data_IF_905904125036
#
_entry.id   IF_905904125036
#
_cell.length_a   1.000
_cell.length_b   1.000
_cell.length_c   1.000
_cell.angle_alpha   90.00
_cell.angle_beta   90.00
_cell.angle_gamma   90.00
#
_symmetry.space_group_name_H-M   'P 1'
#
loop_
_entity.id
_entity.type
_entity.pdbx_description
1 polymer ?
#
# COMPACT_ATOMS: atom_id res chain seq x y z
N UNK A 1 -7.99 26.22 1.89
CA UNK A 1 -8.80 25.62 3.33
C UNK A 1 -8.23 24.65 4.19
N UNK A 2 -8.41 25.03 4.74
CA UNK A 2 -8.25 23.91 6.10
C UNK A 2 -8.56 22.61 5.94
N UNK A 3 -7.82 21.75 5.89
CA UNK A 3 -8.02 20.26 5.86
C UNK A 3 -8.30 19.20 6.78
N UNK A 4 -7.70 19.76 8.15
CA UNK A 4 -7.59 19.33 9.38
C UNK A 4 -6.18 18.75 9.80
N UNK A 5 -4.99 18.96 8.71
CA UNK A 5 -3.70 18.37 9.07
C UNK A 5 -3.51 18.58 10.44
N UNK A 6 -3.43 20.23 10.62
CA UNK A 6 -2.85 20.94 11.99
C UNK A 6 -3.77 20.38 13.15
N UNK A 7 -4.90 20.25 12.92
CA UNK A 7 -5.98 19.96 14.35
C UNK A 7 -5.63 17.79 14.57
N UNK A 8 -5.23 17.52 13.27
CA UNK A 8 -5.30 15.79 13.55
C UNK A 8 -3.66 15.51 13.69
N UNK A 9 -2.84 16.44 13.64
CA UNK A 9 -1.22 15.68 13.75
C UNK A 9 -0.92 16.71 14.72
N UNK A 10 -1.45 17.21 15.98
CA UNK A 10 -1.20 18.17 17.53
C UNK A 10 -2.29 17.92 17.98
N UNK A 11 -1.36 17.59 19.39
CA UNK A 11 -1.90 17.41 20.64
C UNK A 11 -3.80 18.18 20.43
N UNK A 12 -3.78 18.67 19.80
CA UNK A 12 -5.62 19.52 20.11
C UNK A 12 -6.38 18.62 19.27
N UNK A 13 -6.12 17.45 18.99
CA UNK A 13 -7.03 16.54 18.71
C UNK A 13 -7.11 15.81 20.56
N UNK A 14 -6.79 15.47 21.39
CA UNK A 14 -6.96 15.03 22.38
C UNK A 14 -8.99 15.11 23.44
N UNK A 15 -9.30 16.54 23.17
CA UNK A 15 -10.86 16.48 23.21
C UNK A 15 -11.37 15.85 22.35
N UNK A 16 -11.00 15.71 21.00
CA UNK A 16 -12.45 15.50 19.73
C UNK A 16 -12.20 13.75 20.65
N UNK A 17 -10.83 12.99 20.60
CA UNK A 17 -10.66 11.70 20.92
C UNK A 17 -11.25 11.11 22.36
N UNK A 18 -11.30 12.37 23.53
CA UNK A 18 -11.46 12.17 24.75
C UNK A 18 -13.63 11.95 24.56
N UNK A 19 -14.50 13.03 23.72
CA UNK A 19 -15.51 13.07 23.53
C UNK A 19 -15.92 11.50 23.57
N UNK A 20 -14.92 11.51 21.96
CA UNK A 20 -15.60 10.14 21.21
C UNK A 20 -15.17 8.79 21.81
N UNK A 21 -14.80 8.69 22.95
CA UNK A 21 -14.38 7.19 23.70
C UNK A 21 -15.72 7.41 24.40
N UNK A 22 -15.53 8.75 25.43
CA UNK A 22 -16.88 8.92 26.27
C UNK A 22 -18.23 8.66 25.96
N UNK A 23 -18.49 8.59 24.40
CA UNK A 23 -19.86 8.63 23.43
C UNK A 23 -19.94 7.02 23.22
N UNK A 24 -18.72 6.59 22.94
CA UNK A 24 -18.91 5.21 22.73
C UNK A 24 -18.90 3.97 24.30
N UNK A 25 -18.95 5.03 25.47
CA UNK A 25 -19.20 4.24 26.62
C UNK A 25 -17.64 3.79 27.83
N UNK A 26 -16.45 4.50 27.06
CA UNK A 26 -15.24 4.63 27.72
C UNK A 26 -14.55 5.36 28.57
N UNK A 27 -13.43 5.56 28.93
CA UNK A 27 -12.37 6.72 29.37
C UNK A 27 -11.28 6.47 28.62
N UNK A 28 -11.09 7.68 27.78
CA UNK A 28 -9.76 7.86 27.29
C UNK A 28 -8.92 8.08 28.29
N UNK A 29 -7.36 6.85 28.08
CA UNK A 29 -6.24 7.49 28.69
C UNK A 29 -5.24 7.85 27.91
N UNK A 30 -3.62 7.29 28.02
CA UNK A 30 -2.91 7.95 26.81
C UNK A 30 -3.22 7.03 25.78
N UNK A 31 -2.59 8.22 24.73
CA UNK A 31 -3.06 7.96 23.02
C UNK A 31 -1.86 8.63 22.03
N UNK A 32 -1.51 8.16 21.27
CA UNK A 32 -0.45 8.32 20.20
C UNK A 32 -1.31 8.34 19.14
N UNK A 33 -0.39 9.21 18.10
CA UNK A 33 -0.74 9.11 16.99
C UNK A 33 0.23 8.14 16.26
N UNK A 34 -0.41 7.59 15.03
CA UNK A 34 -0.01 6.13 14.62
C UNK A 34 -0.27 6.07 12.78
N UNK A 35 -0.67 6.90 12.69
CA UNK A 35 -0.74 6.65 11.13
C UNK A 35 -1.41 8.32 10.58
N UNK A 36 -1.17 8.94 9.94
CA UNK A 36 -1.60 10.16 8.94
C UNK A 36 -1.31 9.62 7.22
N UNK A 37 -2.93 10.30 6.65
CA UNK A 37 -2.81 10.45 4.81
C UNK A 37 -3.44 11.58 4.83
N UNK A 38 -2.76 12.14 4.17
CA UNK A 38 -2.87 14.06 4.21
C UNK A 38 -3.03 14.19 2.40
N UNK A 39 -4.27 14.25 2.14
CA UNK A 39 -4.54 15.14 0.63
C UNK A 39 -4.79 16.29 0.74
N UNK A 40 -3.61 17.20 0.50
CA UNK A 40 -3.55 18.43 0.86
C UNK A 40 -4.94 19.36 0.36
N UNK A 41 -5.24 20.38 1.13
CA UNK A 41 -6.21 21.34 1.40
C UNK A 41 -7.51 20.44 0.56
N UNK A 42 -7.57 18.86 0.81
CA UNK A 42 -8.96 18.56 0.70
C UNK A 42 -9.13 17.81 1.52
N UNK A 43 -8.13 16.72 2.07
CA UNK A 43 -8.83 15.99 3.55
C UNK A 43 -7.45 15.67 4.35
N UNK A 44 -7.75 15.21 5.40
CA UNK A 44 -7.33 14.41 6.33
C UNK A 44 -7.57 13.46 7.19
N UNK A 45 -7.10 12.16 7.05
CA UNK A 45 -7.03 10.99 7.87
C UNK A 45 -6.04 10.85 8.61
N UNK A 46 -6.47 10.60 10.28
CA UNK A 46 -5.17 10.00 10.99
C UNK A 46 -5.92 8.98 11.65
N UNK A 47 -5.26 8.11 12.57
CA UNK A 47 -5.04 6.80 13.14
C UNK A 47 -4.47 7.38 14.86
N UNK A 48 -5.37 6.71 16.04
CA UNK A 48 -4.44 7.09 17.26
C UNK A 48 -4.48 5.67 17.82
N UNK A 49 -2.92 5.24 18.37
CA UNK A 49 -3.60 3.60 19.34
C UNK A 49 -3.67 4.60 20.68
N UNK A 50 -4.85 4.03 21.23
CA UNK A 50 -4.90 4.57 22.76
C UNK A 50 -5.33 3.58 23.48
N UNK A 51 -5.33 3.86 24.85
CA UNK A 51 -5.78 2.67 26.17
C UNK A 51 -6.97 3.04 26.71
N UNK A 52 -7.78 2.35 26.63
CA UNK A 52 -9.28 2.58 26.47
C UNK A 52 -9.88 2.00 28.12
N UNK A 53 -10.66 2.48 29.26
CA UNK A 53 -11.05 1.56 30.29
C UNK A 53 -12.46 1.44 29.74
N UNK A 54 -12.68 0.46 29.39
CA UNK A 54 -13.94 0.00 28.87
C UNK A 54 -14.77 -0.98 30.40
N UNK A 55 -16.21 -0.49 30.31
CA UNK A 55 -16.84 -1.22 31.34
C UNK A 55 -16.44 -2.69 31.84
N UNK A 56 -15.80 -3.37 30.27
CA UNK A 56 -15.59 -4.67 30.65
C UNK A 56 -13.92 -4.79 31.10
N UNK A 57 -13.80 -3.46 31.05
CA UNK A 57 -11.77 -3.51 31.27
C UNK A 57 -10.92 -2.76 30.36
N UNK A 58 -9.91 -2.81 30.94
CA UNK A 58 -8.79 -2.24 29.46
C UNK A 58 -8.27 -2.48 28.43
N UNK A 59 -8.33 -2.09 27.09
CA UNK A 59 -7.96 -2.50 25.70
C UNK A 59 -6.84 -1.36 25.13
N UNK A 60 -6.00 -1.83 24.67
CA UNK A 60 -5.27 -1.04 23.52
C UNK A 60 -6.62 -0.84 22.37
N UNK A 61 -6.62 0.44 21.98
CA UNK A 61 -8.46 0.31 20.42
C UNK A 61 -7.13 1.55 19.77
N UNK A 62 -7.59 1.40 18.36
CA UNK A 62 -7.08 2.01 17.11
C UNK A 62 -8.31 2.99 16.94
N UNK A 63 -8.36 4.23 17.10
CA UNK A 63 -9.19 5.12 17.07
C UNK A 63 -8.87 6.08 15.36
N UNK A 64 -9.50 6.02 14.31
CA UNK A 64 -9.42 6.44 13.10
C UNK A 64 -10.89 7.98 13.48
N UNK A 65 -9.91 8.89 12.37
CA UNK A 65 -10.61 10.28 12.27
C UNK A 65 -10.52 11.02 11.49
N UNK A 66 -11.37 11.07 10.59
CA UNK A 66 -10.94 11.96 8.93
C UNK A 66 -12.01 13.61 9.39
N UNK A 67 -10.93 14.46 8.74
CA UNK A 67 -11.66 15.58 8.23
C UNK A 67 -10.92 16.13 7.21
N UNK A 68 -12.42 16.98 6.74
CA UNK A 68 -12.41 17.69 5.22
C UNK A 68 -12.51 18.70 5.09
N UNK A 69 -12.16 19.63 4.09
CA UNK A 69 -12.53 20.40 3.74
C UNK A 69 -14.06 20.60 3.21
N UNK A 70 -14.69 21.70 3.62
CA UNK A 70 -16.19 21.48 2.83
C UNK A 70 -16.92 20.21 3.42
N UNK A 71 -18.17 20.01 2.86
CA UNK A 71 -19.08 18.96 3.31
C UNK A 71 -18.50 17.44 3.26
N UNK A 72 -19.10 16.63 4.46
CA UNK A 72 -18.75 15.43 4.33
C UNK A 72 -19.45 14.54 3.51
N UNK A 73 -18.82 13.31 3.00
CA UNK A 73 -18.65 12.75 1.65
C UNK A 73 -20.00 11.17 2.75
N UNK A 74 -20.55 10.87 1.66
CA UNK A 74 -21.70 10.25 2.00
C UNK A 74 -21.37 8.46 3.05
N UNK A 75 -20.10 8.57 3.00
CA UNK A 75 -19.36 7.31 3.57
C UNK A 75 -18.93 7.44 5.54
N UNK A 76 -18.99 9.02 5.18
CA UNK A 76 -18.52 9.47 6.07
C UNK A 76 -20.10 9.46 7.80
N UNK A 77 -21.51 8.72 7.01
CA UNK A 77 -22.35 8.74 7.43
C UNK A 77 -22.05 7.74 8.40
N UNK A 78 -20.99 6.74 8.03
CA UNK A 78 -20.95 5.36 8.31
C UNK A 78 -20.26 5.40 9.73
N UNK A 79 -19.58 6.53 9.77
CA UNK A 79 -18.74 7.16 11.20
C UNK A 79 -19.90 7.96 12.25
N UNK A 80 -19.05 8.10 13.40
CA UNK A 80 -19.63 9.00 14.31
C UNK A 80 -19.09 10.49 14.13
N UNK A 81 -20.54 11.26 13.48
CA UNK A 81 -19.95 12.42 13.67
C UNK A 81 -20.02 13.47 14.77
N UNK A 82 -18.46 14.50 14.58
CA UNK A 82 -18.71 15.07 15.88
C UNK A 82 -18.15 16.59 15.37
N UNK A 83 -18.30 17.73 16.03
CA UNK A 83 -18.72 19.28 15.49
C UNK A 83 -18.16 20.27 16.39
N UNK A 84 -17.14 20.98 16.08
CA UNK A 84 -16.98 22.23 17.21
C UNK A 84 -17.74 23.21 16.64
N UNK A 85 -18.70 23.40 16.03
CA UNK A 85 -19.20 24.76 15.12
C UNK A 85 -18.35 25.43 14.22
N UNK A 86 -17.06 24.82 13.83
CA UNK A 86 -16.03 25.03 12.78
C UNK A 86 -15.85 24.09 11.58
N UNK A 87 -16.04 22.82 12.36
CA UNK A 87 -15.39 21.66 11.53
C UNK A 87 -16.43 20.80 11.99
N UNK A 88 -16.66 19.86 11.12
CA UNK A 88 -17.07 18.51 10.78
C UNK A 88 -16.30 16.84 10.78
N UNK A 89 -15.98 16.20 11.77
CA UNK A 89 -15.19 15.04 11.81
C UNK A 89 -15.87 13.67 11.99
N UNK A 90 -15.20 12.64 11.08
CA UNK A 90 -16.05 11.85 11.34
C UNK A 90 -15.02 10.79 11.55
N UNK A 91 -15.42 9.91 13.24
CA UNK A 91 -14.65 8.95 13.79
C UNK A 91 -15.22 7.33 14.08
N UNK A 92 -14.08 6.97 13.91
CA UNK A 92 -14.60 5.45 14.16
C UNK A 92 -13.76 4.34 15.23
N UNK A 93 -13.92 3.71 15.69
CA UNK A 93 -13.54 2.59 16.41
C UNK A 93 -13.34 1.69 15.17
N UNK A 94 -11.91 1.22 15.53
CA UNK A 94 -11.56 -0.29 14.67
C UNK A 94 -12.11 -1.50 15.47
N UNK A 95 -12.23 -2.05 14.40
CA UNK A 95 -12.76 -2.56 13.26
C UNK A 95 -13.85 -2.12 12.28
N UNK A 96 -14.82 -0.75 12.63
CA UNK A 96 -15.93 -0.16 12.22
C UNK A 96 -15.30 1.02 11.61
N UNK A 97 -14.83 0.45 10.62
CA UNK A 97 -14.11 1.17 9.26
C UNK A 97 -14.99 1.63 8.19
N UNK A 98 -15.98 2.89 7.96
CA UNK A 98 -16.63 3.29 7.49
C UNK A 98 -16.41 3.51 5.70
N UNK A 99 -15.42 2.92 5.66
CA UNK A 99 -15.44 2.44 4.11
C UNK A 99 -15.36 0.79 3.25
N UNK A 100 -14.79 -0.15 4.81
CA UNK A 100 -14.62 -1.22 4.92
C UNK A 100 -15.39 -1.75 5.40
N UNK A 101 -16.63 -2.00 5.10
CA UNK A 101 -18.12 -2.69 5.43
C UNK A 101 -17.76 -4.55 5.99
N UNK A 102 -17.03 -5.11 5.15
CA UNK A 102 -16.22 -6.03 5.75
C UNK A 102 -15.29 -6.58 6.77
N UNK A 103 -14.24 -5.22 7.30
CA UNK A 103 -13.93 -5.69 8.58
C UNK A 103 -14.01 -5.90 9.63
N UNK A 104 -15.18 -5.92 10.18
CA UNK A 104 -15.55 -6.42 11.01
C UNK A 104 -15.69 -7.93 10.99
N UNK A 105 -16.25 -8.62 10.30
CA UNK A 105 -16.14 -9.54 10.34
C UNK A 105 -14.89 -10.64 10.09
N UNK A 106 -13.65 -9.85 9.13
CA UNK A 106 -12.40 -10.08 8.70
C UNK A 106 -11.52 -10.09 9.82
N UNK A 107 -12.30 -9.08 10.86
CA UNK A 107 -11.07 -8.95 12.04
C UNK A 107 -10.91 -9.42 13.03
N UNK A 108 -12.62 -10.86 13.20
CA UNK A 108 -12.44 -12.04 14.19
C UNK A 108 -12.18 -13.43 14.18
N UNK A 109 -12.04 -14.29 14.14
CA UNK A 109 -11.89 -15.71 14.21
C UNK A 109 -12.66 -16.34 14.29
N UNK A 110 -14.06 -16.79 15.07
CA UNK A 110 -15.54 -16.66 15.03
C UNK A 110 -16.34 -16.11 13.98
N UNK A 111 -16.37 -14.97 13.30
CA UNK A 111 -17.06 -14.78 12.27
C UNK A 111 -15.95 -15.07 11.01
N UNK A 112 -14.70 -15.41 10.80
CA UNK A 112 -14.37 -15.51 9.89
C UNK A 112 -14.52 -17.98 9.97
N UNK A 113 -14.39 -18.21 11.21
CA UNK A 113 -14.86 -19.93 10.85
C UNK A 113 -16.20 -19.77 10.30
N UNK A 114 -17.15 -19.19 10.55
CA UNK A 114 -18.53 -19.13 10.55
C UNK A 114 -19.07 -19.01 8.51
N UNK A 115 -17.64 -18.11 8.30
CA UNK A 115 -17.84 -17.48 7.03
C UNK A 115 -17.26 -18.63 6.48
N UNK A 116 -16.00 -19.14 6.49
CA UNK A 116 -15.28 -20.54 5.69
C UNK A 116 -15.84 -21.79 5.59
N UNK A 117 -16.84 -21.98 6.70
CA UNK A 117 -17.69 -23.56 6.58
C UNK A 117 -18.78 -22.80 6.19
N UNK A 118 -19.62 -21.19 6.08
CA UNK A 118 -21.05 -21.52 4.82
C UNK A 118 -20.23 -21.54 3.26
N UNK A 119 -19.36 -21.05 3.27
CA UNK A 119 -18.41 -21.44 1.71
C UNK A 119 -18.22 -22.69 1.16
N UNK A 120 -17.87 -23.68 2.53
CA UNK A 120 -17.34 -25.26 2.04
C UNK A 120 -15.71 -24.65 1.36
N UNK A 121 -15.32 -23.89 1.79
CA UNK A 121 -13.31 -23.76 0.72
C UNK A 121 -12.44 -25.02 1.70
N UNK A 122 -12.83 -25.96 2.95
CA UNK A 122 -11.88 -26.01 3.78
C UNK A 122 -12.88 -27.91 3.84
N UNK A 123 -11.86 -28.67 3.61
CA UNK A 123 -12.23 -30.01 3.87
C UNK A 123 -13.02 -30.37 5.12
N UNK A 124 -13.13 -29.48 5.69
CA UNK A 124 -14.08 -29.87 7.42
C UNK A 124 -14.48 -28.07 7.51
N UNK A 125 -15.38 -28.26 8.33
CA UNK A 125 -15.72 -27.35 9.09
C UNK A 125 -14.81 -27.05 10.40
N UNK A 126 -14.36 -25.87 10.21
CA UNK A 126 -13.18 -25.32 11.20
C UNK A 126 -13.85 -24.45 12.67
N UNK A 127 -13.05 -24.15 13.72
CA UNK A 127 -13.71 -23.46 14.69
C UNK A 127 -12.52 -22.34 14.85
N UNK A 128 -13.25 -21.03 15.73
CA UNK A 128 -12.47 -20.21 15.84
C UNK A 128 -10.92 -20.30 16.08
N UNK A 129 -10.84 -20.99 17.52
CA UNK A 129 -9.00 -21.46 17.92
C UNK A 129 -8.28 -22.46 16.87
N UNK A 130 -8.87 -22.47 15.61
CA UNK A 130 -8.02 -23.64 14.79
C UNK A 130 -7.75 -22.65 13.72
N UNK A 131 -7.67 -21.17 13.76
CA UNK A 131 -7.91 -20.15 13.09
C UNK A 131 -7.09 -19.54 13.84
N UNK A 132 -5.87 -19.51 12.98
CA UNK A 132 -4.72 -18.02 13.24
C UNK A 132 -4.89 -16.78 12.75
N UNK A 133 -5.58 -15.68 12.87
CA UNK A 133 -5.84 -15.12 12.34
C UNK A 133 -4.69 -13.80 12.48
N UNK A 134 -4.10 -12.58 11.64
CA UNK A 134 -3.50 -12.00 11.60
C UNK A 134 -3.53 -10.68 10.66
N UNK A 135 -3.67 -9.63 11.09
CA UNK A 135 -3.87 -8.59 10.33
C UNK A 135 -2.35 -7.90 9.67
N UNK A 136 -2.48 -8.17 8.35
CA UNK A 136 -1.85 -8.01 7.59
C UNK A 136 -1.07 -6.77 7.48
N UNK A 137 -2.08 -5.43 6.74
CA UNK A 137 -1.92 -4.40 7.07
C UNK A 137 -3.49 -3.83 6.88
N UNK A 138 -3.58 -2.81 7.62
CA UNK A 138 -4.41 -1.29 7.59
C UNK A 138 -4.62 -0.63 6.68
N UNK A 139 -5.33 0.30 5.66
CA UNK A 139 -4.78 1.89 5.41
C UNK A 139 -6.39 1.96 5.57
N UNK A 140 -6.72 2.93 6.58
CA UNK A 140 -7.64 3.62 6.97
C UNK A 140 -8.60 4.03 5.89
N UNK A 141 -9.63 4.07 5.72
CA UNK A 141 -11.06 4.07 4.66
C UNK A 141 -10.44 3.66 3.42
N UNK A 142 -9.44 2.67 2.97
CA UNK A 142 -8.99 2.20 1.43
C UNK A 142 -9.02 0.79 1.37
N UNK A 143 -7.90 0.14 2.37
CA UNK A 143 -8.04 -1.54 2.35
C UNK A 143 -7.39 -1.75 3.63
N UNK A 144 -7.86 -3.19 4.09
CA UNK A 144 -7.57 -3.89 4.83
C UNK A 144 -6.91 -5.42 4.15
N UNK A 145 -5.94 -6.36 5.11
CA UNK A 145 -5.49 -7.32 4.39
C UNK A 145 -4.85 -8.40 5.77
N UNK A 146 -6.00 -9.36 5.70
CA UNK A 146 -5.96 -9.99 6.96
C UNK A 146 -5.27 -11.71 6.26
N UNK A 147 -4.46 -12.45 6.75
CA UNK A 147 -4.16 -13.08 7.02
C UNK A 147 -4.42 -14.20 7.80
N UNK A 148 -5.07 -15.32 7.17
CA UNK A 148 -5.85 -16.55 8.08
C UNK A 148 -5.29 -17.89 8.00
N UNK A 149 -4.56 -18.47 8.88
CA UNK A 149 -3.74 -19.71 8.69
C UNK A 149 -4.68 -20.79 9.39
N UNK A 150 -4.92 -21.98 8.44
CA UNK A 150 -5.75 -23.01 9.26
C UNK A 150 -4.92 -23.99 10.08
N UNK A 151 -5.00 -23.94 11.37
CA UNK A 151 -3.64 -24.71 12.48
C UNK A 151 -2.60 -26.24 11.57
N UNK A 152 -4.18 -26.86 11.50
CA UNK A 152 -4.06 -28.16 11.75
C UNK A 152 -3.68 -28.62 9.76
N UNK A 153 -4.25 -28.06 8.98
CA UNK A 153 -3.60 -28.35 7.65
C UNK A 153 -2.88 -27.35 7.15
N UNK A 154 -2.11 -26.30 7.66
CA UNK A 154 -1.23 -25.48 7.39
C UNK A 154 -1.87 -24.47 6.49
N UNK A 155 -2.91 -24.22 6.09
CA UNK A 155 -3.68 -23.72 4.47
C UNK A 155 -3.73 -22.03 5.06
N UNK A 156 -3.18 -21.29 4.05
CA UNK A 156 -3.19 -19.90 4.83
C UNK A 156 -3.90 -19.70 3.35
N UNK A 157 -4.93 -18.77 4.03
CA UNK A 157 -5.75 -17.68 2.44
C UNK A 157 -5.39 -15.83 3.15
N UNK A 158 -5.31 -15.34 2.22
CA UNK A 158 -5.49 -13.70 2.45
C UNK A 158 -6.60 -13.05 1.95
N UNK A 159 -7.39 -12.59 3.07
CA UNK A 159 -8.60 -11.68 2.80
C UNK A 159 -8.47 -10.35 2.34
N UNK A 160 -8.55 -9.51 1.09
CA UNK A 160 -9.01 -8.17 0.78
C UNK A 160 -10.01 -7.72 1.22
N UNK A 161 -10.25 -7.05 2.19
CA UNK A 161 -11.00 -6.06 2.64
C UNK A 161 -11.19 -4.85 2.13
N UNK A 162 -12.14 -4.30 1.06
CA UNK A 162 -12.01 -3.40 0.34
C UNK A 162 -13.61 -2.45 0.78
N UNK A 163 -13.27 -1.39 -0.30
CA UNK A 163 -14.59 -0.41 -0.46
C UNK A 163 -14.92 -0.82 -1.67
N UNK A 164 -16.58 -1.23 -1.54
CA UNK A 164 -17.92 -1.20 -2.41
C UNK A 164 -17.51 -0.94 -3.52
N UNK A 165 -17.09 0.36 -4.00
CA UNK A 165 -16.79 0.83 -5.36
C UNK A 165 -15.24 0.49 -6.01
N UNK A 166 -14.75 -0.10 -5.58
CA UNK A 166 -13.51 -1.04 -6.10
C UNK A 166 -13.66 -2.82 -6.15
N UNK A 167 -14.52 -3.52 -5.30
CA UNK A 167 -14.32 -4.30 -5.09
C UNK A 167 -14.99 -5.23 -7.01
N UNK A 168 -15.31 -4.82 -7.52
CA UNK A 168 -15.66 -5.77 -8.84
C UNK A 168 -14.84 -5.36 -9.81
N UNK A 169 -14.51 -4.04 -9.73
CA UNK A 169 -12.62 -4.21 -10.50
C UNK A 169 -11.50 -4.57 -10.47
N UNK A 170 -11.21 -5.48 -9.01
CA UNK A 170 -10.33 -5.73 -8.46
C UNK A 170 -10.74 -7.33 -8.52
N UNK A 171 -11.63 -7.55 -8.40
CA UNK A 171 -12.28 -9.22 -8.71
C UNK A 171 -11.92 -9.61 -10.25
N UNK A 172 -12.30 -8.68 -11.11
CA UNK A 172 -12.40 -8.61 -12.34
C UNK A 172 -10.87 -8.64 -13.34
N UNK A 173 -10.28 -8.03 -12.43
CA UNK A 173 -8.64 -7.54 -12.61
C UNK A 173 -7.96 -9.38 -12.62
N UNK A 174 -8.23 -9.65 -11.10
CA UNK A 174 -8.16 -11.18 -10.48
C UNK A 174 -8.18 -11.89 -11.31
N UNK A 175 -9.22 -12.50 -11.93
CA UNK A 175 -10.48 -13.33 -13.00
C UNK A 175 -9.51 -13.35 -14.38
N UNK A 176 -9.11 -12.24 -14.76
CA UNK A 176 -8.94 -11.56 -16.40
C UNK A 176 -7.62 -12.45 -16.25
N UNK A 177 -6.20 -12.07 -14.71
CA UNK A 177 -5.29 -13.14 -15.32
C UNK A 177 -4.99 -14.55 -14.85
N UNK A 178 -6.08 -14.90 -13.95
CA UNK A 178 -6.20 -16.49 -13.96
C UNK A 178 -6.58 -16.80 -14.89
N UNK A 179 -7.25 -16.27 -15.62
CA UNK A 179 -7.76 -16.98 -17.22
C UNK A 179 -6.89 -17.36 -18.29
N UNK A 180 -6.15 -16.27 -17.93
CA UNK A 180 -4.96 -16.11 -19.12
C UNK A 180 -3.71 -17.34 -18.63
N UNK A 181 -3.61 -18.07 -17.57
CA UNK A 181 -2.53 -18.37 -16.78
C UNK A 181 -1.87 -18.19 -15.97
N UNK A 182 -1.57 -16.75 -15.18
CA UNK A 182 -1.00 -15.51 -14.88
C UNK A 182 -0.85 -16.22 -13.70
N UNK A 183 0.52 -16.94 -12.84
CA UNK A 183 0.35 -16.84 -11.68
C UNK A 183 -0.27 -15.99 -10.48
N UNK A 184 -1.13 -15.78 -10.55
CA UNK A 184 -2.14 -14.61 -9.84
C UNK A 184 -2.74 -15.46 -8.62
N UNK A 185 -3.24 -14.50 -6.97
CA UNK A 185 -4.01 -15.53 -6.82
C UNK A 185 -4.97 -16.27 -6.47
N UNK A 186 -5.16 -17.24 -6.57
CA UNK A 186 -6.37 -17.89 -6.62
C UNK A 186 -7.64 -17.23 -5.97
N UNK A 187 -8.82 -16.41 -6.34
CA UNK A 187 -10.23 -16.87 -5.41
C UNK A 187 -10.74 -17.97 -5.22
N UNK A 188 -10.35 -17.63 -3.75
CA UNK A 188 -11.31 -18.61 -3.35
C UNK A 188 -13.09 -18.94 -2.95
N UNK A 189 -13.06 -17.71 -2.65
CA UNK A 189 -14.41 -17.23 -2.46
C UNK A 189 -14.62 -15.60 -2.02
N UNK A 190 -16.14 -15.17 -2.58
CA UNK A 190 -15.89 -13.76 -2.39
C UNK A 190 -17.45 -13.60 -1.43
N UNK A 191 -17.72 -12.32 -0.54
CA UNK A 191 -18.89 -12.09 -0.17
C UNK A 191 -19.30 -10.56 -0.56
N UNK A 192 -20.96 -10.72 0.20
CA UNK A 192 -21.46 -9.04 -0.13
C UNK A 192 -21.23 -8.13 0.67
N UNK A 193 -20.37 -8.06 2.05
CA UNK A 193 -19.59 -6.65 2.59
C UNK A 193 -18.10 -6.79 1.80
N UNK A 194 -18.12 -6.98 0.43
CA UNK A 194 -16.97 -6.85 -0.10
C UNK A 194 -15.41 -7.42 0.04
N UNK A 195 -15.67 -8.76 0.99
CA UNK A 195 -13.98 -9.43 1.17
C UNK A 195 -13.77 -10.65 -0.15
N UNK A 196 -12.50 -10.31 -0.50
CA UNK A 196 -11.94 -11.16 -1.45
C UNK A 196 -10.93 -11.91 -0.81
N UNK A 197 -11.41 -12.99 -0.73
CA UNK A 197 -10.57 -14.69 -0.28
C UNK A 197 -9.56 -14.91 -1.03
N UNK A 198 -8.65 -15.33 -1.01
CA UNK A 198 -7.62 -15.79 -2.22
C UNK A 198 -6.56 -16.73 -1.47
N UNK A 199 -6.10 -17.80 -1.82
CA UNK A 199 -5.40 -18.67 -1.46
C UNK A 199 -3.60 -18.00 -1.59
N UNK A 200 -3.09 -18.32 -0.73
CA UNK A 200 -1.52 -18.02 -0.31
C UNK A 200 -0.56 -18.87 -1.75
N UNK A 201 -0.48 -17.82 -2.59
CA UNK A 201 0.64 -18.15 -3.43
C UNK A 201 2.35 -19.24 -3.01
N UNK A 202 2.20 -19.83 -3.57
CA UNK A 202 3.77 -21.01 -3.52
C UNK A 202 5.00 -20.06 -3.45
N UNK A 203 6.26 -20.40 -2.89
CA UNK A 203 7.38 -19.62 -2.96
C UNK A 203 7.56 -18.74 -1.58
N UNK A 204 8.34 -17.75 -1.52
CA UNK A 204 8.86 -17.01 -0.69
C UNK A 204 8.24 -15.50 -1.79
N UNK A 205 8.47 -13.91 -0.69
CA UNK A 205 7.84 -12.91 -1.35
C UNK A 205 9.94 -12.55 -1.76
N UNK A 206 9.64 -12.36 -3.09
CA UNK A 206 11.07 -11.96 -3.68
C UNK A 206 12.07 -10.64 -2.33
N UNK A 207 11.53 -9.91 -2.10
CA UNK A 207 11.67 -8.81 -0.72
C UNK A 207 12.56 -10.01 0.21
N UNK A 208 11.76 -10.80 0.28
CA UNK A 208 12.80 -11.74 1.63
C UNK A 208 13.63 -12.70 0.84
N UNK A 209 13.52 -12.95 -0.28
CA UNK A 209 14.63 -13.79 -0.74
C UNK A 209 15.99 -13.13 -1.46
N UNK A 210 15.81 -11.68 -1.92
CA UNK A 210 16.85 -10.68 -1.91
C UNK A 210 17.89 -10.73 -0.67
N UNK A 211 17.53 -11.19 0.60
CA UNK A 211 18.54 -11.25 1.46
C UNK A 211 19.07 -13.22 2.09
N UNK A 212 18.42 -13.98 1.34
CA UNK A 212 19.08 -15.28 1.22
C UNK A 212 20.12 -15.53 0.58
N UNK A 213 20.97 -16.38 0.53
CA UNK A 213 21.68 -16.93 -0.06
C UNK A 213 21.66 -17.17 -1.41
N UNK A 214 22.47 -16.97 -2.78
CA UNK A 214 22.01 -17.06 -4.34
C UNK A 214 21.16 -16.60 -4.51
N UNK A 215 21.07 -16.56 -5.67
CA UNK A 215 19.93 -15.85 -6.64
C UNK A 215 18.74 -15.97 -6.42
N UNK A 216 17.67 -15.01 -6.50
CA UNK A 216 16.39 -15.25 -6.01
C UNK A 216 15.53 -15.33 -7.61
N UNK A 217 16.07 -15.09 -8.40
CA UNK A 217 15.47 -14.85 -10.04
C UNK A 217 16.45 -13.71 -11.04
N UNK A 218 16.52 -14.61 -12.16
CA UNK A 218 17.11 -13.25 -13.24
C UNK A 218 16.21 -11.94 -13.72
N UNK A 219 17.13 -11.17 -13.93
CA UNK A 219 16.71 -9.96 -14.55
C UNK A 219 15.30 -10.27 -15.62
N UNK A 220 15.60 -11.29 -16.15
CA UNK A 220 15.31 -12.21 -17.79
C UNK A 220 13.43 -12.16 -17.30
N UNK A 221 13.64 -13.29 -16.08
CA UNK A 221 12.69 -13.58 -15.37
C UNK A 221 11.52 -12.64 -14.95
N UNK A 222 12.14 -11.18 -14.62
CA UNK A 222 11.07 -10.12 -14.20
C UNK A 222 10.40 -9.46 -15.49
N UNK A 223 11.16 -9.55 -16.64
CA UNK A 223 10.51 -8.85 -17.66
C UNK A 223 9.75 -9.95 -18.35
N UNK A 224 10.10 -11.16 -18.18
CA UNK A 224 9.01 -12.51 -18.97
C UNK A 224 7.99 -12.37 -17.85
N UNK A 225 8.04 -11.99 -16.70
CA UNK A 225 6.94 -12.02 -16.01
C UNK A 225 5.83 -11.19 -16.51
N UNK A 226 6.43 -9.76 -17.12
CA UNK A 226 5.65 -8.76 -16.92
C UNK A 226 5.52 -8.58 -18.57
N UNK A 227 5.35 -9.26 -19.74
CA UNK A 227 5.62 -9.91 -20.51
C UNK A 227 4.28 -10.90 -20.83
N UNK A 228 4.26 -11.57 -19.64
CA UNK A 228 3.29 -12.70 -19.58
C UNK A 228 1.90 -11.91 -19.04
N UNK A 229 1.81 -10.89 -19.00
CA UNK A 229 0.36 -10.36 -18.61
C UNK A 229 -0.26 -10.03 -20.13
N UNK A 230 -2.11 -10.51 -20.01
CA UNK A 230 -2.95 -10.79 -21.79
C UNK A 230 -2.95 -9.34 -21.96
N UNK A 231 -3.13 -9.23 -23.29
CA UNK A 231 -3.24 -8.04 -24.15
C UNK A 231 -4.63 -7.47 -23.47
N UNK A 232 -5.73 -8.47 -23.20
CA UNK A 232 -6.61 -7.95 -22.41
C UNK A 232 -6.65 -6.99 -21.53
N UNK A 233 -5.28 -6.62 -20.20
CA UNK A 233 -4.99 -5.79 -20.03
C UNK A 233 -4.87 -4.34 -20.38
N UNK A 234 -4.55 -4.66 -21.79
CA UNK A 234 -4.70 -3.16 -22.61
C UNK A 234 -5.71 -2.10 -22.67
N UNK A 235 -6.98 -2.70 -22.32
CA UNK A 235 -7.89 -2.23 -22.83
C UNK A 235 -8.94 -2.20 -21.51
N UNK A 236 -8.22 -1.61 -20.27
CA UNK A 236 -8.23 -1.27 -18.85
C UNK A 236 -8.56 0.07 -18.79
N UNK A 237 -9.02 0.41 -17.88
CA UNK A 237 -8.83 1.74 -17.62
C UNK A 237 -7.15 1.74 -17.05
N UNK A 238 -6.76 2.96 -17.62
CA UNK A 238 -5.66 3.50 -17.56
C UNK A 238 -5.57 4.30 -15.92
N UNK A 239 -4.15 4.27 -15.45
CA UNK A 239 -4.11 4.38 -14.36
C UNK A 239 -3.04 5.25 -14.71
N UNK A 240 -2.81 6.65 -14.05
CA UNK A 240 -1.87 7.57 -13.91
C UNK A 240 -0.53 7.08 -13.07
N UNK A 241 0.71 6.97 -13.91
CA UNK A 241 2.00 6.72 -13.24
C UNK A 241 2.08 7.60 -12.15
N UNK A 242 3.51 6.84 -11.69
CA UNK A 242 3.95 7.68 -10.08
C UNK A 242 4.56 9.19 -10.59
N UNK A 243 5.31 8.90 -12.41
CA UNK A 243 5.55 10.30 -12.49
C UNK A 243 5.08 11.22 -12.61
N UNK A 244 3.64 11.02 -13.32
CA UNK A 244 2.63 12.14 -13.65
C UNK A 244 1.98 12.96 -12.30
N UNK A 245 2.59 12.47 -11.17
CA UNK A 245 2.01 12.95 -9.72
C UNK A 245 3.27 13.61 -8.98
N UNK A 246 4.40 13.28 -9.69
CA UNK A 246 5.65 13.69 -8.50
C UNK A 246 5.74 15.26 -8.40
N UNK A 247 4.74 16.21 -9.18
CA UNK A 247 4.92 17.42 -8.60
C UNK A 247 4.04 17.26 -6.81
N UNK A 248 3.11 16.69 -6.74
CA UNK A 248 1.76 16.37 -6.23
C UNK A 248 3.15 15.68 -5.31
N UNK A 249 3.87 14.61 -5.17
CA UNK A 249 4.58 14.10 -3.73
C UNK A 249 5.82 14.63 -3.35
N UNK A 250 6.15 15.36 -4.38
CA UNK A 250 7.33 16.66 -4.05
C UNK A 250 6.72 17.61 -3.05
N UNK A 251 5.53 18.30 -3.01
CA UNK A 251 5.27 19.20 -2.61
C UNK A 251 4.66 18.46 -0.76
N UNK A 252 4.27 17.47 -1.07
CA UNK A 252 3.66 16.64 0.30
C UNK A 252 5.23 16.84 1.33
N UNK A 253 6.47 15.97 0.55
CA UNK A 253 7.13 16.08 1.10
C UNK A 253 8.06 17.34 1.39
N UNK A 254 7.76 18.33 0.72
CA UNK A 254 8.71 19.60 1.15
C UNK A 254 7.59 20.58 1.95
N UNK A 255 6.28 19.96 2.23
CA UNK A 255 5.14 20.46 3.50
C UNK A 255 5.65 19.82 4.94
N UNK A 256 6.08 18.82 5.12
CA UNK A 256 6.77 17.93 5.99
C UNK A 256 7.98 18.16 6.33
N UNK A 257 9.70 18.39 5.17
CA UNK A 257 10.56 18.70 5.33
C UNK A 257 11.05 19.88 4.48
N UNK A 258 10.32 21.50 4.48
CA UNK A 258 10.85 22.39 3.85
C UNK A 258 11.95 22.44 3.59
N UNK A 259 13.17 21.82 3.62
CA UNK A 259 14.59 22.58 3.65
C UNK A 259 15.02 21.74 2.34
N UNK A 260 13.59 20.52 1.86
CA UNK A 260 14.12 19.70 0.78
C UNK A 260 12.98 20.57 -0.19
N UNK A 261 12.82 21.75 -0.11
CA UNK A 261 12.03 21.78 -1.25
C UNK A 261 12.77 22.59 -2.75
N UNK A 262 13.84 23.02 -2.16
CA UNK A 262 14.42 23.10 -3.19
C UNK A 262 15.63 22.38 -4.32
N UNK A 263 15.25 21.81 -3.47
CA UNK A 263 16.16 19.95 -4.07
C UNK A 263 15.04 19.07 -4.75
N UNK A 264 13.64 19.40 -4.69
CA UNK A 264 12.74 18.89 -5.09
C UNK A 264 12.30 19.21 -6.37
N UNK A 265 11.96 20.92 -5.99
CA UNK A 265 11.78 21.59 -7.16
C UNK A 265 12.42 21.06 -8.36
N UNK A 266 13.67 21.35 -7.83
CA UNK A 266 14.52 21.01 -9.55
C UNK A 266 14.74 19.41 -10.10
N UNK A 267 14.42 18.57 -8.85
CA UNK A 267 14.16 17.30 -9.60
C UNK A 267 12.61 17.25 -10.16
N UNK A 268 11.86 17.70 -10.02
CA UNK A 268 10.72 17.71 -10.65
C UNK A 268 10.63 18.47 -12.00
N UNK A 269 11.28 19.55 -11.84
CA UNK A 269 11.54 19.98 -13.26
C UNK A 269 12.00 19.19 -14.51
N UNK A 270 13.24 19.04 -13.89
CA UNK A 270 14.13 17.69 -14.77
C UNK A 270 12.91 16.75 -15.46
N UNK A 271 12.73 15.80 -14.11
CA UNK A 271 11.84 14.81 -14.26
C UNK A 271 10.37 15.13 -15.30
N UNK A 272 10.20 16.30 -15.33
CA UNK A 272 9.10 16.72 -16.29
C UNK A 272 9.31 16.89 -17.33
N UNK A 273 10.48 17.83 -17.65
CA UNK A 273 10.95 18.24 -18.94
C UNK A 273 11.76 16.63 -19.58
N UNK A 274 12.79 15.91 -19.25
CA UNK A 274 12.93 14.95 -19.52
C UNK A 274 12.29 14.03 -20.03
N UNK A 275 10.74 13.71 -19.19
CA UNK A 275 9.85 13.00 -19.86
C UNK A 275 8.98 13.97 -20.34
N UNK A 276 8.91 15.06 -21.32
CA UNK A 276 8.00 15.92 -22.38
C UNK A 276 8.58 14.90 -23.49
N UNK A 277 7.21 14.74 -23.86
CA UNK A 277 7.15 13.99 -25.23
C UNK A 277 7.03 12.37 -25.32
N UNK A 278 7.28 12.17 -24.00
CA UNK A 278 7.52 10.23 -24.14
C UNK A 278 6.17 9.91 -24.09
N UNK A 279 5.49 9.01 -24.69
CA UNK A 279 4.33 8.44 -25.05
C UNK A 279 3.85 7.44 -23.50
N UNK A 280 2.72 8.06 -23.39
CA UNK A 280 1.90 7.11 -22.36
C UNK A 280 1.91 5.71 -22.58
N UNK A 281 2.36 4.88 -23.19
CA UNK A 281 2.25 3.61 -23.94
C UNK A 281 0.98 3.17 -23.72
N UNK A 282 0.91 1.96 -24.74
CA UNK A 282 -0.14 0.75 -24.98
C UNK A 282 0.02 -0.69 -23.88
N UNK A 283 1.27 -1.01 -23.36
CA UNK A 283 1.68 -1.85 -23.20
C UNK A 283 0.59 -2.27 -21.66
N UNK A 284 0.53 -3.65 -21.30
CA UNK A 284 0.11 -4.27 -20.60
C UNK A 284 1.12 -4.00 -19.42
N UNK A 285 0.77 -3.70 -18.20
CA UNK A 285 1.42 -3.42 -16.92
C UNK A 285 0.77 -3.86 -15.62
N UNK A 286 1.70 -3.97 -14.78
CA UNK A 286 0.99 -4.25 -13.33
C UNK A 286 1.06 -3.41 -12.73
N UNK A 287 1.42 -1.95 -13.00
CA UNK A 287 1.10 -0.74 -12.36
C UNK A 287 1.41 -0.60 -10.86
N UNK A 288 2.21 -1.37 -10.23
CA UNK A 288 2.48 -1.37 -9.07
C UNK A 288 4.24 -2.82 -8.69
N UNK A 289 4.78 -3.05 -9.95
CA UNK A 289 5.40 -3.96 -9.81
C UNK A 289 7.33 -3.62 -8.74
N UNK A 290 7.07 -4.30 -7.73
CA UNK A 290 7.99 -4.20 -6.99
C UNK A 290 7.81 -5.42 -6.21
N UNK A 291 9.12 -6.00 -5.48
CA UNK A 291 10.29 -7.15 -4.99
C UNK A 291 8.93 -7.44 -3.94
N UNK A 292 8.05 -7.17 -3.49
CA UNK A 292 6.98 -7.25 -2.42
C UNK A 292 5.53 -8.27 -3.22
N UNK A 293 5.58 -8.33 -4.75
CA UNK A 293 4.60 -8.15 -5.38
C UNK A 293 5.21 -9.78 -5.56
N UNK A 294 6.63 -9.94 -5.57
CA UNK A 294 6.94 -10.83 -6.72
C UNK A 294 7.15 -12.17 -5.86
N UNK A 295 6.66 -13.27 -6.16
CA UNK A 295 7.04 -14.42 -5.01
C UNK A 295 8.12 -15.39 -6.13
N UNK A 296 9.03 -16.01 -5.61
CA UNK A 296 9.72 -16.93 -5.77
C UNK A 296 9.97 -18.05 -5.37
N UNK A 297 10.67 -19.23 -5.60
CA UNK A 297 10.81 -20.62 -5.20
C UNK A 297 11.74 -20.83 -6.63
N UNK A 298 12.89 -21.57 -5.67
CA UNK A 298 14.24 -22.29 -6.31
C UNK A 298 14.82 -21.51 -7.86
N UNK A 299 15.58 -20.35 -7.57
CA UNK A 299 15.54 -19.04 -8.45
C UNK A 299 14.44 -18.65 -9.61
N UNK A 300 13.49 -18.98 -9.48
CA UNK A 300 12.68 -18.92 -10.35
C UNK A 300 11.59 -17.54 -10.02
N UNK A 301 10.60 -16.95 -10.84
CA UNK A 301 9.35 -16.14 -9.96
C UNK A 301 7.99 -17.58 -10.49
N UNK A 302 7.49 -17.50 -9.02
CA UNK A 302 6.51 -18.45 -9.57
C UNK A 302 4.88 -18.14 -9.00
N UNK A 303 4.87 -16.45 -8.77
CA UNK A 303 3.49 -15.68 -8.48
C UNK A 303 4.24 -13.89 -8.91
N UNK A 304 2.76 -13.56 -8.70
CA UNK A 304 2.23 -12.26 -8.70
C UNK A 304 1.57 -11.83 -8.15
N UNK A 305 1.27 -10.83 -7.32
CA UNK A 305 0.54 -10.52 -6.39
C UNK A 305 -0.16 -9.01 -6.96
N UNK A 306 -0.85 -8.05 -5.99
CA UNK A 306 -1.13 -7.08 -5.97
C UNK A 306 -1.82 -6.17 -7.00
N UNK A 307 -2.57 -7.57 -7.88
CA UNK A 307 -2.93 -7.15 -9.26
C UNK A 307 -3.89 -5.93 -9.63
N UNK A 308 -4.51 -5.56 -8.50
CA UNK A 308 -5.22 -4.46 -8.53
C UNK A 308 -5.21 -3.19 -9.70
N UNK A 309 -3.43 -3.31 -9.62
CA UNK A 309 -3.22 -1.71 -10.50
C UNK A 309 -3.44 -2.16 -12.05
N UNK A 310 -3.49 -3.26 -12.51
CA UNK A 310 -3.17 -3.24 -13.87
C UNK A 310 -4.11 -2.63 -14.92
N UNK A 311 -3.07 -2.50 -15.88
CA UNK A 311 -3.77 -1.39 -16.81
C UNK A 311 -2.66 -1.32 -18.28
N UNK A 312 -3.45 -0.16 -19.03
CA UNK A 312 -2.43 0.29 -20.44
C UNK A 312 -1.33 0.84 -19.50
N UNK A 313 -0.21 0.93 -19.52
CA UNK A 313 1.10 1.78 -19.54
C UNK A 313 2.63 1.78 -20.66
N UNK A 314 3.35 2.20 -19.74
CA UNK A 314 4.80 1.79 -20.21
C UNK A 314 5.20 0.54 -19.44
N UNK A 315 6.17 -0.12 -19.68
CA UNK A 315 6.90 -1.19 -18.91
C UNK A 315 8.50 -0.59 -18.58
N UNK A 316 8.51 0.74 -19.02
CA UNK A 316 9.31 1.53 -17.66
C UNK A 316 8.85 1.87 -16.41
N UNK A 317 7.36 2.00 -16.51
CA UNK A 317 6.98 2.36 -14.75
C UNK A 317 7.02 1.30 -14.21
N UNK A 318 6.87 -0.04 -14.38
CA UNK A 318 6.87 -0.90 -13.44
C UNK A 318 8.45 -1.29 -13.21
N UNK A 319 9.54 -1.39 -13.92
CA UNK A 319 10.79 -1.67 -13.86
C UNK A 319 11.69 -0.15 -13.41
N UNK A 320 11.26 0.98 -13.46
CA UNK A 320 11.30 2.03 -12.39
C UNK A 320 10.57 2.09 -11.16
N UNK A 321 9.57 1.49 -10.99
CA UNK A 321 8.83 0.92 -9.40
C UNK A 321 9.65 0.17 -8.47
N UNK A 322 10.03 -1.10 -9.52
CA UNK A 322 11.00 -2.06 -8.56
C UNK A 322 12.81 -1.57 -8.23
N UNK A 323 12.87 -0.70 -9.49
CA UNK A 323 14.18 -0.51 -9.04
C UNK A 323 14.37 0.38 -8.09
N UNK A 324 12.84 1.79 -7.82
CA UNK A 324 12.69 2.71 -6.66
C UNK A 324 12.59 2.00 -5.39
N UNK A 325 12.05 0.74 -4.92
CA UNK A 325 11.69 0.20 -4.17
C UNK A 325 13.40 -0.28 -4.12
N UNK A 326 14.10 -1.43 -4.37
CA UNK A 326 15.11 -1.82 -4.30
C UNK A 326 16.12 -1.01 -3.58
N UNK A 327 15.72 0.57 -4.16
CA UNK A 327 16.93 1.27 -4.28
C UNK A 327 16.46 2.39 -2.19
N UNK A 328 15.66 2.10 -2.01
CA UNK A 328 15.32 2.34 -0.44
C UNK A 328 14.55 1.38 0.20
N UNK A 329 15.45 0.23 0.31
CA UNK A 329 15.85 -0.87 1.09
C UNK A 329 16.31 -0.05 2.25
N UNK A 330 15.76 0.14 3.47
CA UNK A 330 16.70 0.28 4.64
C UNK A 330 17.05 -0.72 5.66
N UNK A 331 17.85 -0.28 6.99
CA UNK A 331 18.38 -1.56 7.84
C UNK A 331 18.88 -2.59 7.63
N UNK A 332 19.60 -2.53 6.19
CA UNK A 332 20.57 -3.58 5.64
C UNK A 332 21.81 -3.77 6.29
N UNK A 333 22.36 -4.81 7.42
CA UNK A 333 24.03 -5.04 7.25
C UNK A 333 24.59 -4.87 6.16
N UNK A 334 25.82 -4.67 6.34
CA UNK A 334 27.07 -4.27 4.59
C UNK A 334 26.53 -5.67 3.97
N UNK A 335 26.43 -6.66 4.24
CA UNK A 335 26.54 -8.21 3.64
C UNK A 335 25.26 -8.43 2.49
N UNK A 336 23.95 -7.93 3.68
CA UNK A 336 23.04 -7.57 2.34
C UNK A 336 23.15 -6.30 1.70
N UNK A 337 23.23 -5.17 2.12
CA UNK A 337 24.10 -4.00 1.04
C UNK A 337 24.72 -4.30 -0.47
N UNK A 338 25.52 -4.75 0.27
CA UNK A 338 26.20 -5.34 -1.43
C UNK A 338 25.94 -6.55 -2.12
N UNK A 339 24.89 -7.40 -1.80
CA UNK A 339 24.19 -8.45 -2.38
C UNK A 339 23.26 -7.81 -3.64
N UNK A 340 22.34 -6.59 -2.96
CA UNK A 340 21.50 -5.46 -3.54
C UNK A 340 22.33 -4.71 -4.48
N UNK A 341 23.27 -4.22 -4.06
CA UNK A 341 24.55 -3.36 -4.99
C UNK A 341 24.81 -4.22 -6.27
N UNK A 342 25.23 -5.86 -6.22
CA UNK A 342 25.73 -6.56 -6.49
C UNK A 342 24.20 -7.21 -8.02
N UNK A 343 23.09 -7.20 -7.58
CA UNK A 343 22.19 -7.96 -8.32
C UNK A 343 21.76 -6.66 -9.00
N UNK A 344 21.63 -5.20 -8.37
CA UNK A 344 20.98 -4.03 -9.20
C UNK A 344 22.38 -3.81 -10.45
N UNK A 345 23.66 -4.40 -10.10
CA UNK A 345 24.58 -3.88 -11.48
C UNK A 345 24.46 -4.95 -12.41
N UNK A 346 23.58 -5.77 -12.15
CA UNK A 346 23.20 -7.03 -12.92
C UNK A 346 22.03 -6.98 -13.52
N UNK A 347 21.29 -6.14 -12.88
CA UNK A 347 19.87 -6.23 -13.62
C UNK A 347 19.39 -5.25 -14.39
N UNK A 348 19.76 -3.99 -13.85
CA UNK A 348 20.08 -2.59 -14.23
C UNK A 348 19.76 -2.60 -15.73
N UNK A 349 21.31 -3.52 -16.14
CA UNK A 349 21.41 -3.65 -18.30
C UNK A 349 20.52 -4.59 -19.24
N UNK A 350 20.14 -4.95 -18.11
CA UNK A 350 18.89 -5.75 -18.70
C UNK A 350 17.37 -5.06 -18.80
N UNK A 351 17.31 -4.38 -17.98
CA UNK A 351 16.23 -3.58 -18.21
C UNK A 351 16.92 -2.14 -19.22
N UNK A 352 17.74 -2.05 -19.26
CA UNK A 352 18.65 -0.72 -20.17
C UNK A 352 17.53 -1.36 -21.41
N UNK A 353 17.91 -2.66 -22.14
CA UNK A 353 17.81 -2.97 -23.35
C UNK A 353 16.54 -2.88 -23.48
N UNK A 354 15.60 -3.18 -22.85
CA UNK A 354 14.02 -3.58 -22.31
C UNK A 354 13.43 -1.97 -22.70
N UNK A 355 13.87 -0.83 -22.04
CA UNK A 355 13.00 0.38 -22.22
C UNK A 355 14.13 1.55 -22.05
N UNK A 356 13.97 2.88 -22.65
CA UNK A 356 14.80 3.98 -22.72
C UNK A 356 15.45 4.07 -21.65
N UNK A 357 16.71 4.12 -21.02
CA UNK A 357 17.60 4.30 -20.49
C UNK A 357 17.41 5.46 -19.37
N UNK A 358 17.29 6.68 -20.09
CA UNK A 358 16.68 7.74 -19.80
C UNK A 358 15.66 8.07 -19.12
N UNK A 359 14.38 7.30 -19.44
CA UNK A 359 13.28 7.51 -18.95
C UNK A 359 13.01 6.68 -17.76
N UNK A 360 13.66 5.87 -18.05
CA UNK A 360 13.76 4.37 -16.86
C UNK A 360 14.48 5.23 -15.34
N UNK A 361 15.62 6.37 -15.43
CA UNK A 361 15.90 6.81 -14.04
C UNK A 361 14.95 8.00 -13.86
N UNK A 362 14.89 8.34 -15.01
CA UNK A 362 13.59 9.28 -14.46
C UNK A 362 12.45 9.26 -13.72
N UNK A 363 11.95 8.04 -14.55
CA UNK A 363 10.72 7.41 -13.74
C UNK A 363 11.36 7.02 -11.86
N UNK A 364 12.25 6.08 -12.28
CA UNK A 364 12.64 5.40 -10.59
C UNK A 364 12.61 6.88 -9.90
N UNK A 365 13.34 7.79 -10.27
CA UNK A 365 13.44 9.03 -9.26
C UNK A 365 12.07 9.52 -8.88
N UNK A 366 11.29 9.70 -9.55
CA UNK A 366 9.65 9.93 -9.58
C UNK A 366 8.64 9.12 -8.52
N UNK A 367 9.51 7.90 -9.03
CA UNK A 367 8.68 6.32 -7.83
C UNK A 367 9.41 6.72 -6.39
N UNK A 368 10.52 6.94 -6.24
CA UNK A 368 11.74 7.37 -4.91
C UNK A 368 11.00 8.43 -4.19
N UNK A 369 10.55 9.79 -5.32
CA UNK A 369 9.95 10.89 -4.42
C UNK A 369 8.91 10.33 -4.07
N UNK A 370 7.92 9.68 -4.76
CA UNK A 370 6.44 9.34 -4.03
C UNK A 370 6.92 8.25 -2.54
N UNK A 371 7.78 7.78 -2.67
CA UNK A 371 7.87 6.89 -1.36
C UNK A 371 8.70 7.45 -0.13
N UNK A 372 9.41 8.53 -0.92
CA UNK A 372 9.90 9.44 0.65
C UNK A 372 8.11 9.93 1.13
N UNK A 373 7.25 9.86 0.82
CA UNK A 373 6.14 10.32 1.87
C UNK A 373 6.00 9.24 2.81
N UNK A 374 6.54 8.45 2.98
CA UNK A 374 6.33 7.17 3.57
C UNK A 374 6.50 6.98 4.62
N UNK A 375 7.70 7.48 4.97
CA UNK A 375 8.27 7.19 6.78
C UNK A 375 7.66 8.53 7.78
N UNK A 376 7.41 9.74 7.14
CA UNK A 376 6.29 10.58 7.83
C UNK A 376 4.64 10.30 7.73
N UNK A 377 4.06 9.32 7.05
CA UNK A 377 2.88 8.94 6.87
C UNK A 377 3.01 7.51 7.97
N UNK A 378 3.56 6.90 8.24
CA UNK A 378 4.06 5.90 8.97
C UNK A 378 4.60 6.27 10.79
N UNK A 379 4.57 7.49 10.68
CA UNK A 379 5.35 7.98 11.64
C UNK A 379 7.04 7.09 12.19
N UNK A 380 7.33 7.15 11.58
CA UNK A 380 9.01 5.85 11.41
C UNK A 380 9.89 6.94 12.82
N UNK A 381 10.50 6.42 13.47
CA UNK A 381 11.75 6.51 14.12
C UNK A 381 12.70 6.94 12.69
N UNK A 382 13.37 8.65 13.13
CA UNK A 382 13.99 9.42 12.22
C UNK A 382 13.81 9.43 10.78
N UNK A 383 11.78 9.68 10.60
CA UNK A 383 11.68 10.22 9.65
C UNK A 383 11.95 11.08 8.95
N UNK A 384 12.48 12.02 9.14
CA UNK A 384 13.23 13.48 8.36
C UNK A 384 13.90 12.60 7.79
N UNK A 385 15.15 11.98 8.15
CA UNK A 385 16.41 11.69 8.15
C UNK A 385 16.28 10.81 6.70
N UNK A 386 15.59 9.64 7.30
CA UNK A 386 14.60 8.69 6.28
C UNK A 386 14.33 9.50 4.73
N UNK A 387 13.72 10.29 4.54
CA UNK A 387 13.10 11.14 3.75
C UNK A 387 13.98 11.78 2.81
N UNK A 388 15.00 12.16 3.77
CA UNK A 388 16.03 13.09 3.26
C UNK A 388 17.13 12.07 2.33
N UNK A 389 17.26 11.24 2.83
CA UNK A 389 18.26 9.82 1.92
C UNK A 389 17.21 9.22 0.83
N UNK A 390 16.23 9.34 0.52
CA UNK A 390 15.45 9.18 -0.03
C UNK A 390 15.60 10.68 -1.68
N UNK A 391 14.88 11.54 -1.08
CA UNK A 391 15.43 12.73 -1.95
C UNK A 391 16.69 12.40 -2.03
N UNK A 392 17.83 12.43 -1.70
CA UNK A 392 19.12 12.29 -2.32
C UNK A 392 19.71 11.36 -3.16
N UNK A 393 18.75 10.01 -3.38
CA UNK A 393 18.66 8.87 -4.30
C UNK A 393 17.75 9.38 -5.17
N UNK A 394 16.81 9.98 -5.21
CA UNK A 394 15.82 10.12 -6.31
C UNK A 394 16.90 11.49 -7.05
N UNK A 395 17.42 12.53 -6.54
CA UNK A 395 18.53 13.51 -6.99
C UNK A 395 19.35 12.93 -7.91
N UNK A 396 20.35 11.93 -7.04
CA UNK A 396 21.13 11.62 -7.75
C UNK A 396 20.62 10.72 -9.11
N UNK A 397 19.55 9.61 -9.13
CA UNK A 397 19.38 9.41 -10.77
C UNK A 397 18.88 10.24 -11.60
N UNK A 398 18.47 11.42 -11.30
CA UNK A 398 18.32 12.49 -12.02
C UNK A 398 19.43 13.21 -12.54
N UNK A 399 20.41 13.31 -11.70
CA UNK A 399 22.11 13.43 -12.52
C UNK A 399 22.74 12.78 -13.15
N UNK A 400 22.01 11.49 -13.26
CA UNK A 400 22.44 10.99 -14.03
C UNK A 400 22.32 10.87 -15.47
N UNK A 401 21.75 11.64 -15.93
CA UNK A 401 21.14 11.32 -17.10
C UNK A 401 20.57 12.58 -17.58
N UNK A 402 21.19 13.95 -16.79
CA UNK A 402 21.01 15.27 -17.49
C UNK A 402 22.48 16.03 -18.23
#
# INVERSE_FOLDING_TARGET
MDDGSRLLTSPRVGPLLTTAVEHAGGVLGEWKLDHVDTNPEQSTTATYMAEVTWPWGQRSELLGVSARSGALSPTDRGAEIFADGTREVAVWLYPNDPDLPGLPRAAFADQLAEMFNAEGVLSHPVTAEELAVTMIGYRPRRRAVVEVVVRDSGETFFIKVLRARLFDDVLSKHRLLLDAGVPAPNVAFVTPDHLMVTRKLPGQSLAKALFDPGDPCTAEQLVAALDAMPEAVTQLERRPPWSDAVAHYAAMVTHAVPELGAKLQWAVENITAGLAGVPLGIEATHGDFHEGQIRVAGGGIVGVLDVDTIGPGRRADDLACLMAHLSTIQRMNPTQESKVRDLLARWVPVFDQRVDPVELRLRTAAVVISLATGPYRGQEPQWRDTTAVMVDSAVALVRQVI
#
